data_IF_397983263260
#
_entry.id   IF_397983263260
#
_cell.length_a   1.000
_cell.length_b   1.000
_cell.length_c   1.000
_cell.angle_alpha   90.00
_cell.angle_beta   90.00
_cell.angle_gamma   90.00
#
_symmetry.space_group_name_H-M   'P 1'
#
loop_
_entity.id
_entity.type
_entity.pdbx_description
1 polymer ?
#
# COMPACT_ATOMS: atom_id res chain seq x y z
N UNK A 1 -10.77 -20.73 27.05
CA UNK A 1 -9.15 -21.78 26.71
C UNK A 1 -8.69 -21.59 25.60
N UNK A 2 -9.89 -20.08 24.50
CA UNK A 2 -8.74 -20.39 22.84
C UNK A 2 -8.31 -19.00 22.75
N UNK A 3 -8.02 -18.68 23.48
CA UNK A 3 -7.38 -16.98 23.56
C UNK A 3 -5.97 -17.50 23.85
N UNK A 4 -5.60 -18.43 24.56
CA UNK A 4 -3.71 -18.71 24.66
C UNK A 4 -2.88 -19.26 23.49
N UNK A 5 -3.92 -19.69 22.74
CA UNK A 5 -2.84 -20.03 21.67
C UNK A 5 -2.52 -19.46 20.68
N UNK A 6 -3.49 -18.23 20.22
CA UNK A 6 -2.81 -17.03 19.98
C UNK A 6 -2.01 -16.18 19.91
N UNK A 7 -1.39 -15.99 21.46
CA UNK A 7 -0.63 -15.45 22.18
C UNK A 7 0.63 -16.32 21.74
N UNK A 8 0.54 -17.55 21.76
CA UNK A 8 1.81 -18.39 21.03
C UNK A 8 2.57 -17.86 20.03
N UNK A 9 1.93 -17.08 19.40
CA UNK A 9 2.41 -17.14 17.59
C UNK A 9 3.18 -15.88 17.48
N UNK A 10 3.23 -14.93 18.98
CA UNK A 10 3.63 -13.68 19.06
C UNK A 10 4.94 -13.31 19.40
N UNK A 11 5.24 -13.22 18.43
CA UNK A 11 7.02 -13.35 18.85
C UNK A 11 7.79 -14.54 17.32
N UNK A 12 7.41 -14.99 16.89
CA UNK A 12 7.56 -16.22 16.48
C UNK A 12 8.51 -15.66 14.85
N UNK A 13 8.01 -15.00 14.33
CA UNK A 13 8.40 -14.11 13.08
C UNK A 13 9.13 -13.45 13.29
N UNK A 14 10.29 -13.02 14.35
CA UNK A 14 11.46 -12.36 14.40
C UNK A 14 12.24 -13.50 14.62
N UNK A 15 12.57 -15.09 14.93
CA UNK A 15 13.23 -15.93 15.45
C UNK A 15 13.32 -16.45 13.87
N UNK A 16 11.92 -16.46 12.42
CA UNK A 16 12.57 -16.96 11.58
C UNK A 16 13.17 -15.96 11.06
N UNK A 17 12.83 -14.72 11.31
CA UNK A 17 13.81 -13.17 10.31
C UNK A 17 15.36 -14.02 10.88
N UNK A 18 15.42 -13.99 12.28
CA UNK A 18 16.66 -14.48 12.73
C UNK A 18 17.66 -15.77 11.67
N UNK A 19 16.49 -16.48 11.79
CA UNK A 19 16.80 -17.35 11.11
C UNK A 19 17.44 -17.85 9.55
N UNK A 20 16.69 -16.55 8.85
CA UNK A 20 16.91 -16.54 7.10
C UNK A 20 17.81 -15.51 6.75
N UNK A 21 18.33 -14.63 8.34
CA UNK A 21 19.31 -13.55 7.90
C UNK A 21 20.78 -14.36 8.26
N UNK A 22 20.79 -15.45 9.20
CA UNK A 22 21.72 -16.31 9.70
C UNK A 22 22.18 -17.54 8.15
N UNK A 23 21.24 -17.97 7.27
CA UNK A 23 21.15 -18.48 6.23
C UNK A 23 21.72 -18.49 5.18
N UNK A 24 21.73 -16.40 4.68
CA UNK A 24 22.46 -15.65 3.90
C UNK A 24 23.29 -14.66 4.36
N UNK A 25 24.15 -15.13 5.09
CA UNK A 25 25.04 -13.88 6.00
C UNK A 25 25.45 -13.10 5.10
N UNK A 26 25.29 -11.48 4.71
CA UNK A 26 26.27 -10.85 3.88
C UNK A 26 25.91 -11.29 2.55
N UNK A 27 25.02 -11.46 1.83
CA UNK A 27 24.29 -11.94 0.83
C UNK A 27 23.22 -10.73 0.59
N UNK A 28 21.41 -11.36 1.85
CA UNK A 28 20.46 -10.94 1.83
C UNK A 28 20.17 -10.67 3.23
N UNK A 29 20.14 -9.36 3.65
CA UNK A 29 19.27 -8.95 4.31
C UNK A 29 17.72 -9.13 4.13
N UNK A 30 16.71 -10.06 4.70
CA UNK A 30 15.47 -9.96 5.00
C UNK A 30 15.23 -9.10 6.06
N UNK A 31 14.14 -8.72 6.05
CA UNK A 31 13.62 -7.87 6.72
C UNK A 31 11.44 -7.67 7.07
N UNK A 32 11.26 -7.66 8.16
CA UNK A 32 9.97 -8.49 8.28
C UNK A 32 9.27 -6.65 8.52
N UNK A 33 7.53 -6.69 8.02
CA UNK A 33 7.07 -5.45 8.11
C UNK A 33 6.37 -6.00 9.62
N UNK A 34 6.34 -4.93 10.19
CA UNK A 34 5.27 -5.44 11.49
C UNK A 34 4.08 -4.29 11.27
N UNK A 35 3.01 -4.95 11.66
CA UNK A 35 2.17 -3.71 12.14
C UNK A 35 1.82 -2.38 13.16
N UNK A 36 2.11 -1.09 12.78
CA UNK A 36 2.34 -0.33 13.54
C UNK A 36 1.03 0.90 13.67
N UNK A 37 0.20 1.16 15.26
CA UNK A 37 -1.10 1.47 15.02
C UNK A 37 -2.07 1.06 14.47
N UNK A 38 -2.32 0.01 14.30
CA UNK A 38 -3.29 -1.08 13.78
C UNK A 38 -3.48 -0.79 12.29
N UNK A 39 -1.90 -0.20 11.94
CA UNK A 39 -1.59 -0.59 10.14
C UNK A 39 -0.51 -1.21 9.68
N UNK A 40 -0.63 -1.72 8.29
CA UNK A 40 0.12 -2.56 7.66
C UNK A 40 0.41 -2.24 6.47
N UNK A 41 1.42 -1.83 5.82
CA UNK A 41 1.31 -2.01 4.44
C UNK A 41 1.98 -3.41 3.48
N UNK A 42 1.09 -3.13 2.62
CA UNK A 42 1.24 -4.44 2.02
C UNK A 42 0.97 -4.44 0.50
N UNK A 43 1.64 -4.22 -0.74
CA UNK A 43 2.13 -3.88 -1.86
C UNK A 43 1.80 -2.56 -1.64
N UNK A 44 0.74 -2.11 -2.69
CA UNK A 44 -0.08 -0.80 -2.82
C UNK A 44 -0.97 -0.53 -2.18
N UNK A 45 -1.56 -1.62 -1.15
CA UNK A 45 -2.60 -1.56 -0.28
C UNK A 45 -2.33 -1.45 1.28
N UNK A 46 -3.05 -0.20 2.24
CA UNK A 46 -2.24 0.08 3.82
C UNK A 46 -3.34 -0.56 3.97
N UNK A 47 -3.64 -1.75 4.78
CA UNK A 47 -4.13 -2.51 5.70
C UNK A 47 -4.09 -2.09 7.00
N UNK A 48 -5.64 -1.84 7.51
CA UNK A 48 -6.07 -0.84 8.46
C UNK A 48 -7.14 -1.40 9.40
N UNK A 49 -6.44 -2.41 10.34
CA UNK A 49 -7.64 -2.55 12.19
C UNK A 49 -8.62 -1.89 12.37
N UNK A 50 -9.63 -2.04 12.22
CA UNK A 50 -10.48 -1.34 12.78
C UNK A 50 -11.32 -2.56 14.03
N UNK A 51 -12.62 -1.66 14.27
CA UNK A 51 -13.32 -2.72 15.77
C UNK A 51 -13.71 -3.56 15.09
N UNK A 52 -14.96 -3.24 13.47
CA UNK A 52 -15.38 -4.29 12.90
C UNK A 52 -14.55 -5.19 12.14
N UNK A 53 -13.82 -4.91 11.85
CA UNK A 53 -12.92 -6.08 10.56
C UNK A 53 -11.87 -5.08 9.91
N UNK A 54 -11.17 -5.79 8.72
CA UNK A 54 -10.20 -5.02 8.35
C UNK A 54 -10.50 -3.67 7.44
N UNK A 55 -10.08 -2.73 7.08
CA UNK A 55 -10.29 -1.71 6.12
C UNK A 55 -8.76 -1.61 5.44
N UNK A 56 -9.00 -0.56 4.37
CA UNK A 56 -7.67 -0.52 3.26
C UNK A 56 -8.35 0.29 2.41
N UNK A 57 -7.31 1.26 1.77
CA UNK A 57 -6.63 1.94 1.07
C UNK A 57 -5.52 2.39 0.43
N UNK A 58 -5.25 3.21 -0.15
CA UNK A 58 -3.79 2.64 -1.47
C UNK A 58 -3.09 3.24 -0.05
N UNK A 59 -1.91 2.71 0.03
CA UNK A 59 -0.66 2.76 0.10
C UNK A 59 0.46 3.64 -0.98
N UNK A 60 1.13 4.76 -0.21
CA UNK A 60 2.18 4.92 -1.01
C UNK A 60 3.06 5.22 0.06
N UNK A 61 4.64 4.77 -0.06
CA UNK A 61 5.50 4.65 -0.01
C UNK A 61 6.16 6.61 0.76
N UNK A 62 6.74 6.67 1.70
CA UNK A 62 7.34 8.04 1.84
C UNK A 62 8.41 8.21 0.60
N UNK A 63 8.67 7.50 -0.27
CA UNK A 63 9.57 8.15 -1.37
C UNK A 63 8.70 8.21 -2.46
N UNK A 64 7.68 7.78 -2.78
CA UNK A 64 6.60 8.15 -3.88
C UNK A 64 6.34 9.61 -4.23
N UNK A 65 6.82 10.02 -5.43
CA UNK A 65 7.08 11.55 -6.11
C UNK A 65 5.42 11.76 -6.46
N UNK A 66 4.67 11.06 -6.74
CA UNK A 66 3.32 11.08 -7.38
C UNK A 66 3.60 11.52 -9.14
N UNK A 67 4.84 11.17 -9.42
CA UNK A 67 4.93 11.79 -10.93
C UNK A 67 4.78 10.51 -11.82
N UNK A 68 3.72 10.62 -12.88
CA UNK A 68 3.59 9.71 -13.80
C UNK A 68 4.06 10.65 -15.09
N UNK A 69 3.74 10.68 -16.06
CA UNK A 69 3.62 11.23 -17.45
C UNK A 69 2.63 12.62 -17.23
N UNK A 70 3.65 13.26 -17.01
CA UNK A 70 3.22 14.34 -17.36
C UNK A 70 2.45 15.03 -18.08
N UNK A 71 1.19 15.96 -18.12
CA UNK A 71 0.30 16.19 -19.19
C UNK A 71 1.05 16.99 -20.45
N UNK A 72 1.71 17.78 -20.35
CA UNK A 72 2.73 18.22 -21.12
C UNK A 72 3.67 17.50 -22.00
N UNK A 73 4.19 16.60 -21.74
CA UNK A 73 5.33 15.26 -21.63
C UNK A 73 5.20 15.46 -23.50
N UNK A 74 3.96 15.38 -24.44
CA UNK A 74 3.18 15.11 -26.03
C UNK A 74 3.02 13.52 -25.91
N UNK A 75 2.92 12.90 -24.94
CA UNK A 75 2.29 11.55 -25.09
C UNK A 75 1.25 11.68 -25.71
N UNK A 76 0.42 10.47 -26.35
CA UNK A 76 -0.83 10.20 -26.54
C UNK A 76 -2.22 10.57 -25.43
N UNK A 77 -3.03 11.21 -25.67
CA UNK A 77 -3.67 11.67 -24.56
C UNK A 77 -4.43 9.99 -24.44
N UNK A 78 -4.30 9.17 -24.69
CA UNK A 78 -4.94 7.88 -24.33
C UNK A 78 -4.33 6.79 -23.54
N UNK A 79 -3.34 7.57 -23.53
CA UNK A 79 -2.08 6.99 -22.76
C UNK A 79 -2.26 6.95 -21.13
N UNK A 80 -2.26 8.71 -20.95
CA UNK A 80 -2.25 9.46 -19.96
C UNK A 80 -3.70 8.83 -18.72
N UNK A 81 -5.01 8.85 -20.36
CA UNK A 81 -6.22 8.55 -20.02
C UNK A 81 -6.07 7.13 -18.73
N UNK A 82 -5.35 6.04 -19.55
CA UNK A 82 -5.35 4.73 -19.47
C UNK A 82 -4.42 4.55 -17.96
N UNK A 83 -3.62 5.14 -17.64
CA UNK A 83 -2.81 5.57 -16.21
C UNK A 83 -3.84 5.78 -15.36
N UNK A 84 -4.59 7.24 -15.52
CA UNK A 84 -5.62 8.01 -14.76
C UNK A 84 -6.45 6.81 -14.22
N UNK A 85 -7.35 5.77 -15.75
CA UNK A 85 -8.13 5.08 -15.45
C UNK A 85 -7.93 4.21 -14.06
N UNK A 86 -6.91 3.26 -14.89
CA UNK A 86 -6.65 2.46 -13.90
C UNK A 86 -6.23 2.97 -12.33
N UNK A 87 -5.34 3.46 -11.84
CA UNK A 87 -5.58 4.62 -10.90
C UNK A 87 -6.92 4.18 -9.94
N UNK A 88 -8.20 4.96 -10.32
CA UNK A 88 -9.24 5.18 -10.43
C UNK A 88 -9.97 3.38 -9.94
N UNK A 89 -9.85 2.60 -11.33
CA UNK A 89 -10.01 1.22 -11.08
C UNK A 89 -9.52 0.52 -9.65
N UNK A 90 -8.26 0.86 -9.44
CA UNK A 90 -7.43 0.02 -8.34
C UNK A 90 -7.96 0.73 -7.07
N UNK A 91 -8.08 2.13 -7.17
CA UNK A 91 -9.21 2.79 -5.90
C UNK A 91 -10.32 2.16 -5.49
N UNK A 92 -11.01 2.11 -6.52
CA UNK A 92 -12.90 1.39 -6.51
C UNK A 92 -12.52 -0.20 -5.94
N UNK A 93 -11.58 -0.60 -6.30
CA UNK A 93 -11.27 -2.19 -5.90
C UNK A 93 -11.02 -2.49 -4.60
N UNK A 94 -9.98 -1.31 -4.33
CA UNK A 94 -9.45 -1.94 -2.87
C UNK A 94 -9.48 -0.57 -1.66
N UNK A 95 -10.25 0.75 -1.64
CA UNK A 95 -10.76 1.22 -1.03
C UNK A 95 -11.86 1.22 -0.08
N UNK A 96 -11.88 1.20 0.99
CA UNK A 96 -12.82 1.40 1.71
C UNK A 96 -13.79 3.00 1.58
N UNK A 97 -15.27 2.68 1.49
CA UNK A 97 -15.75 4.16 1.43
C UNK A 97 -15.65 5.22 1.75
N UNK A 98 -15.07 4.83 2.79
CA UNK A 98 -14.78 6.29 3.99
C UNK A 98 -13.36 7.05 3.79
N UNK A 99 -12.62 6.26 2.69
CA UNK A 99 -10.81 6.29 2.28
C UNK A 99 -11.33 6.96 0.91
N UNK A 100 -12.03 6.17 0.02
CA UNK A 100 -12.41 6.51 -1.10
C UNK A 100 -12.38 7.85 -1.71
N UNK A 101 -13.38 8.71 -1.47
CA UNK A 101 -12.96 9.91 -1.67
C UNK A 101 -11.83 10.89 -1.63
N UNK A 102 -11.35 10.60 -0.62
CA UNK A 102 -10.21 11.06 -0.23
C UNK A 102 -8.78 10.52 -1.34
N UNK A 103 -9.12 9.29 -1.90
CA UNK A 103 -8.32 9.11 -2.78
C UNK A 103 -8.33 9.52 -4.15
N UNK A 104 -9.76 9.27 -4.27
CA UNK A 104 -10.03 10.06 -5.42
C UNK A 104 -9.60 11.29 -5.97
N UNK A 105 -9.81 12.57 -4.61
CA UNK A 105 -9.87 13.72 -4.78
C UNK A 105 -7.47 13.97 -4.74
N UNK A 106 -7.02 13.09 -4.27
CA UNK A 106 -5.62 13.00 -4.45
C UNK A 106 -5.56 12.63 -6.17
N UNK A 107 -5.80 11.56 -6.74
CA UNK A 107 -5.95 11.50 -8.21
C UNK A 107 -6.23 12.96 -9.01
N UNK A 108 -6.96 13.76 -8.75
CA UNK A 108 -7.73 14.70 -9.64
C UNK A 108 -6.53 15.68 -9.26
N UNK A 109 -5.77 15.87 -8.35
CA UNK A 109 -4.69 16.78 -8.14
C UNK A 109 -3.32 16.36 -8.94
N UNK A 110 -2.99 15.20 -9.79
CA UNK A 110 -1.76 14.79 -9.93
C UNK A 110 -1.88 15.43 -11.88
N UNK A 111 -0.26 15.84 -12.13
CA UNK A 111 -0.29 16.16 -12.92
C UNK A 111 -0.34 15.30 -14.20
N UNK A 112 -0.79 14.48 -14.04
CA UNK A 112 -1.39 13.37 -15.06
C UNK A 112 -3.02 13.80 -15.56
N UNK A 113 -3.61 14.35 -14.97
CA UNK A 113 -5.41 14.85 -14.91
C UNK A 113 -5.22 15.50 -16.13
N UNK A 114 -6.04 15.85 -16.90
CA UNK A 114 -7.22 16.79 -17.59
C UNK A 114 -7.50 18.30 -16.49
N UNK A 115 -7.22 18.54 -15.39
CA UNK A 115 -7.87 19.23 -14.75
C UNK A 115 -6.84 20.56 -14.72
N UNK A 116 -6.24 20.93 -15.61
CA UNK A 116 -5.54 22.47 -15.66
C UNK A 116 -6.16 23.34 -16.51
#
# INVERSE_FOLDING_TARGET
MWTMSLQYLKGSEDRFLEILNCEFPNMITFKIKKEVEGKIPFLDILIIRSQVGIKTTVYRKPTHSDKYVEFKSHHPRHVMTGILGGMVDSALAICDQEYLGQELEHLRTLPISLTQ
#
